data_IF_955131749067
#
_entry.id   IF_955131749067
#
_cell.length_a   1.000
_cell.length_b   1.000
_cell.length_c   1.000
_cell.angle_alpha   90.00
_cell.angle_beta   90.00
_cell.angle_gamma   90.00
#
_symmetry.space_group_name_H-M   'P 1'
#
loop_
_entity.id
_entity.type
_entity.pdbx_description
1 polymer ?
#
# COMPACT_ATOMS: atom_id res chain seq x y z
N UNK A 1 18.13 -7.32 0.41
CA UNK A 1 17.52 -6.85 0.54
C UNK A 1 16.00 -6.19 -0.36
N UNK A 2 15.26 -5.52 -0.11
CA UNK A 2 14.29 -5.59 -0.47
C UNK A 2 14.08 -5.43 -2.15
N UNK A 3 13.57 -6.17 -3.20
CA UNK A 3 13.13 -5.59 -4.76
C UNK A 3 12.24 -4.37 -4.43
N UNK A 4 10.89 -3.90 -3.55
CA UNK A 4 10.07 -2.87 -3.14
C UNK A 4 10.06 -2.96 -1.96
N UNK A 5 10.43 -1.95 -1.44
CA UNK A 5 9.98 -0.99 -0.23
C UNK A 5 8.82 0.15 -0.33
N UNK A 6 7.69 0.04 0.81
CA UNK A 6 6.76 0.89 1.12
C UNK A 6 7.51 1.22 2.54
N UNK A 7 7.68 2.55 3.17
CA UNK A 7 7.81 3.06 4.52
C UNK A 7 7.10 3.94 5.20
N UNK A 8 6.02 3.91 5.84
CA UNK A 8 5.18 4.77 6.43
C UNK A 8 4.14 5.36 5.21
N UNK A 9 3.49 4.61 4.44
CA UNK A 9 2.80 5.23 3.10
C UNK A 9 1.40 5.26 3.44
N UNK A 10 1.27 6.73 3.36
CA UNK A 10 -0.15 7.12 3.44
C UNK A 10 -0.57 8.10 1.92
N UNK A 11 -1.93 7.94 1.69
CA UNK A 11 -2.92 8.79 0.56
C UNK A 11 -3.92 8.58 1.28
N UNK A 12 -3.76 10.55 0.55
CA UNK A 12 -5.39 11.07 0.90
C UNK A 12 -6.08 11.58 -0.73
N UNK A 13 -6.93 11.23 -0.93
CA UNK A 13 -7.65 11.80 -2.66
C UNK A 13 -7.66 13.25 -2.07
N UNK A 14 -7.73 14.01 -3.13
CA UNK A 14 -8.56 15.39 -2.99
C UNK A 14 -10.04 15.05 -2.22
N UNK A 15 -11.02 16.04 -1.80
CA UNK A 15 -12.37 15.50 -1.21
C UNK A 15 -12.74 14.89 -0.28
N UNK A 16 -11.38 13.38 0.03
CA UNK A 16 -11.48 12.85 0.91
C UNK A 16 -11.35 13.00 1.99
N UNK A 17 -12.13 12.48 2.99
CA UNK A 17 -12.10 12.80 4.37
C UNK A 17 -11.07 12.29 5.24
N UNK A 18 -10.96 10.95 4.90
CA UNK A 18 -10.40 9.52 5.35
C UNK A 18 -9.51 9.31 4.35
N UNK A 19 -7.98 9.16 4.77
CA UNK A 19 -6.51 8.26 3.67
C UNK A 19 -7.54 7.01 3.05
N UNK A 20 -6.82 6.84 1.91
CA UNK A 20 -6.66 5.73 1.25
C UNK A 20 -5.98 4.61 1.53
N UNK A 21 -4.78 5.02 2.08
CA UNK A 21 -3.92 4.13 2.30
C UNK A 21 -2.98 4.95 3.69
N UNK A 22 -3.20 4.32 4.79
CA UNK A 22 -3.03 4.78 6.22
C UNK A 22 -1.64 3.89 6.74
N UNK A 23 -0.42 4.84 6.66
CA UNK A 23 0.74 4.34 7.34
C UNK A 23 1.01 2.89 7.03
N UNK A 24 1.38 2.47 6.07
CA UNK A 24 1.25 1.03 5.02
C UNK A 24 2.86 1.26 4.91
N UNK A 25 3.74 -0.12 5.76
CA UNK A 25 4.62 -0.74 5.33
C UNK A 25 5.08 -1.86 5.13
N UNK A 26 5.62 -2.08 3.74
CA UNK A 26 5.56 -3.03 2.78
C UNK A 26 7.34 -3.55 2.56
N UNK A 27 7.16 -5.14 2.29
CA UNK A 27 8.42 -5.17 1.93
C UNK A 27 8.61 -6.03 0.75
N UNK A 28 8.63 -6.06 -0.55
CA UNK A 28 8.55 -7.83 -1.16
C UNK A 28 10.17 -7.72 -1.62
N UNK A 29 10.18 -8.81 -1.21
CA UNK A 29 11.74 -9.59 -1.83
C UNK A 29 11.82 -10.32 -3.33
N UNK A 30 13.07 -10.09 -4.38
CA UNK A 30 12.85 -10.62 -5.51
C UNK A 30 12.65 -12.46 -5.18
N UNK A 31 11.46 -12.73 -6.13
CA UNK A 31 11.23 -13.74 -6.23
C UNK A 31 9.87 -14.14 -5.58
N UNK A 32 8.89 -13.36 -4.75
CA UNK A 32 8.22 -13.22 -3.96
C UNK A 32 7.02 -13.14 -5.25
N UNK A 33 5.40 -14.05 -4.76
CA UNK A 33 4.21 -13.65 -6.05
C UNK A 33 3.45 -13.50 -5.02
N UNK A 34 3.37 -12.08 -5.43
CA UNK A 34 2.11 -11.40 -4.12
C UNK A 34 1.15 -10.55 -4.95
N UNK A 35 0.01 -11.15 -3.82
CA UNK A 35 -1.34 -10.64 -4.61
C UNK A 35 -1.40 -9.52 -3.44
N UNK A 36 -2.23 -8.06 -3.86
CA UNK A 36 -2.89 -7.60 -2.92
C UNK A 36 -4.77 -7.24 -3.29
N UNK A 37 -5.43 -8.01 -2.29
CA UNK A 37 -6.89 -8.26 -2.60
C UNK A 37 -7.31 -7.18 -1.58
N UNK A 38 -8.82 -6.76 -1.86
CA UNK A 38 -9.58 -6.05 -1.21
C UNK A 38 -10.71 -5.82 -2.12
N UNK A 39 -12.20 -5.24 -0.79
CA UNK A 39 -13.26 -4.73 -1.55
C UNK A 39 -12.96 -3.49 -2.73
N UNK A 40 -13.59 -3.63 -3.58
CA UNK A 40 -13.58 -2.07 -4.66
C UNK A 40 -13.58 -0.87 -3.60
N UNK A 41 -12.60 -0.10 -3.77
CA UNK A 41 -12.23 0.55 -2.89
C UNK A 41 -11.69 1.09 -1.88
N UNK A 42 -11.20 -0.13 -1.60
CA UNK A 42 -10.45 -0.38 -0.34
C UNK A 42 -9.50 -0.11 0.01
N UNK A 43 -8.64 0.73 -0.80
CA UNK A 43 -7.39 1.14 -1.14
C UNK A 43 -7.48 2.76 -1.97
#
# INVERSE_FOLDING_TARGET
>A
MALISLEHVSKVYPKSTRPALDDISLNVKRGDFVFLVGASGSG
#
